data_IF_720840855197
#
_entry.id   IF_720840855197
#
_cell.length_a   1.000
_cell.length_b   1.000
_cell.length_c   1.000
_cell.angle_alpha   90.00
_cell.angle_beta   90.00
_cell.angle_gamma   90.00
#
_symmetry.space_group_name_H-M   'P 1'
#
loop_
_entity.id
_entity.type
_entity.pdbx_description
1 polymer ?
#
# COMPACT_ATOMS: atom_id res chain seq x y z
N UNK A 1 27.32 -23.59 -6.19
CA UNK A 1 26.34 -22.64 -5.16
C UNK A 1 26.29 -21.45 -5.78
N UNK A 2 25.74 -21.34 -7.27
CA UNK A 2 25.33 -20.10 -7.79
C UNK A 2 23.98 -20.18 -7.45
N UNK A 3 23.41 -21.07 -7.02
CA UNK A 3 21.56 -21.69 -6.94
C UNK A 3 21.80 -20.78 -5.40
N UNK A 4 22.57 -20.64 -4.54
CA UNK A 4 22.41 -19.83 -3.69
C UNK A 4 21.74 -18.22 -3.30
N UNK A 5 22.27 -17.67 -4.37
CA UNK A 5 22.12 -16.30 -4.60
C UNK A 5 20.63 -15.97 -4.53
N UNK A 6 20.02 -16.68 -5.54
CA UNK A 6 18.50 -17.01 -5.89
C UNK A 6 17.85 -17.25 -4.70
N UNK A 7 18.06 -17.99 -3.74
CA UNK A 7 17.58 -18.36 -2.42
C UNK A 7 17.77 -17.78 -1.51
N UNK A 8 19.01 -16.48 -1.85
CA UNK A 8 18.85 -15.44 -0.36
C UNK A 8 17.93 -14.21 -0.72
N UNK A 9 17.51 -14.53 -1.77
CA UNK A 9 16.62 -13.50 -2.14
C UNK A 9 15.46 -13.79 -1.30
N UNK A 10 15.14 -13.17 -0.59
CA UNK A 10 13.76 -13.90 0.09
C UNK A 10 12.64 -13.16 -0.73
N UNK A 11 11.82 -14.23 -0.88
CA UNK A 11 10.16 -14.04 -1.29
C UNK A 11 9.01 -13.59 -0.48
N UNK A 12 8.61 -12.48 -0.32
CA UNK A 12 7.64 -12.16 0.30
C UNK A 12 6.29 -11.74 -0.43
N UNK A 13 5.14 -12.05 0.04
CA UNK A 13 3.65 -12.03 -0.48
C UNK A 13 3.09 -10.44 0.52
N UNK A 14 2.96 -9.81 0.06
CA UNK A 14 2.13 -8.56 0.82
C UNK A 14 0.95 -7.89 0.28
N UNK A 15 -0.78 -8.23 1.18
CA UNK A 15 -1.83 -7.89 0.59
C UNK A 15 -1.74 -6.81 1.42
N UNK A 16 -2.54 -5.88 0.84
CA UNK A 16 -2.63 -4.32 1.19
C UNK A 16 -4.36 -3.93 0.99
N UNK A 17 -4.53 -3.21 1.72
CA UNK A 17 -6.27 -2.75 1.72
C UNK A 17 -6.24 -1.36 2.33
N UNK A 18 -7.05 -0.17 2.13
CA UNK A 18 -7.26 0.64 2.32
C UNK A 18 -8.43 1.20 2.46
N UNK A 19 -9.00 2.03 3.34
CA UNK A 19 -10.29 2.56 3.82
C UNK A 19 -10.93 3.59 4.08
N UNK A 20 -11.44 4.42 4.07
CA UNK A 20 -11.74 5.53 4.44
C UNK A 20 -13.57 5.94 4.72
N UNK A 21 -13.80 6.47 6.14
CA UNK A 21 -15.06 6.66 6.31
C UNK A 21 -15.65 7.87 5.84
N UNK A 22 -15.92 8.16 4.76
CA UNK A 22 -16.43 9.38 4.37
C UNK A 22 -15.18 9.63 3.25
N UNK A 23 -15.15 10.12 2.40
CA UNK A 23 -13.84 10.10 1.45
C UNK A 23 -14.00 12.01 0.73
N UNK A 24 -13.38 12.25 1.47
CA UNK A 24 -12.14 12.49 2.74
C UNK A 24 -12.72 12.28 4.22
N UNK A 25 -11.89 11.35 5.33
CA UNK A 25 -12.47 11.34 6.33
C UNK A 25 -11.61 10.05 7.36
N UNK A 26 -12.06 10.19 8.38
CA UNK A 26 -10.94 8.91 8.84
C UNK A 26 -10.81 7.97 8.13
N UNK A 27 -9.55 7.50 7.96
CA UNK A 27 -8.76 6.40 7.34
C UNK A 27 -8.34 5.48 7.65
N UNK A 28 -7.60 4.21 7.30
CA UNK A 28 -7.36 3.35 8.21
C UNK A 28 -6.79 2.66 6.49
N UNK A 29 -5.71 1.93 6.77
CA UNK A 29 -5.18 1.10 6.16
C UNK A 29 -4.43 -0.70 6.41
N UNK A 30 -4.15 -0.91 6.01
CA UNK A 30 -3.53 -2.67 6.65
C UNK A 30 -2.88 -3.41 5.60
N UNK A 31 -2.12 -4.07 5.79
CA UNK A 31 -1.29 -4.94 5.17
C UNK A 31 -0.90 -6.20 5.76
N UNK A 32 -0.63 -7.34 4.96
CA UNK A 32 -0.33 -8.72 5.41
C UNK A 32 0.62 -8.95 4.99
N UNK A 33 1.55 -9.24 5.77
CA UNK A 33 3.14 -9.76 4.93
C UNK A 33 3.37 -10.86 5.04
N UNK A 34 3.22 -11.55 4.11
CA UNK A 34 3.15 -13.26 4.27
C UNK A 34 4.88 -13.81 3.79
N UNK A 35 5.77 -14.02 4.79
CA UNK A 35 6.81 -14.92 4.29
C UNK A 35 7.00 -16.54 4.59
N UNK A 36 7.22 -17.17 3.90
CA UNK A 36 6.66 -18.81 4.15
C UNK A 36 5.95 -19.06 5.41
N UNK A 37 5.92 -19.80 6.56
CA UNK A 37 5.15 -20.07 7.19
C UNK A 37 5.00 -18.69 8.03
N UNK A 38 5.79 -17.29 8.04
CA UNK A 38 5.44 -16.15 9.15
C UNK A 38 4.66 -15.62 8.18
N UNK A 39 3.56 -14.99 9.09
CA UNK A 39 3.15 -13.45 8.75
C UNK A 39 2.93 -12.69 9.85
N UNK A 40 3.11 -11.39 8.99
CA UNK A 40 3.14 -10.29 9.63
C UNK A 40 1.95 -9.21 9.81
N UNK A 41 1.20 -9.03 10.79
CA UNK A 41 -0.10 -7.99 10.18
C UNK A 41 0.89 -6.40 10.59
N UNK A 42 0.04 -5.08 9.73
CA UNK A 42 0.33 -3.93 10.26
C UNK A 42 -1.22 -3.10 9.70
N UNK A 43 -1.12 -1.96 10.35
CA UNK A 43 -2.57 -1.70 10.20
C UNK A 43 -2.25 -0.19 11.31
N UNK A 44 -2.69 0.73 10.35
CA UNK A 44 -2.93 2.01 10.99
C UNK A 44 -3.82 3.15 10.86
N UNK A 45 -3.91 4.18 11.19
CA UNK A 45 -5.15 5.33 10.76
C UNK A 45 -4.37 6.49 10.50
N UNK A 46 -5.38 7.37 10.12
CA UNK A 46 -5.48 8.76 10.45
C UNK A 46 -6.54 9.57 10.29
N UNK A 47 -6.87 10.33 11.13
CA UNK A 47 -8.35 11.27 11.51
C UNK A 47 -8.67 12.08 9.65
N UNK A 48 -7.72 12.04 8.91
CA UNK A 48 -8.35 13.37 7.86
C UNK A 48 -7.39 12.69 6.61
N UNK A 49 -8.23 11.75 5.95
CA UNK A 49 -7.30 11.13 4.80
C UNK A 49 -8.67 10.31 3.41
N UNK A 50 -8.03 10.05 2.37
CA UNK A 50 -8.68 9.10 1.55
C UNK A 50 -8.49 8.20 1.06
N UNK A 51 -9.39 7.31 0.33
CA UNK A 51 -9.63 6.20 0.08
C UNK A 51 -7.80 5.73 -0.37
N UNK A 52 -7.61 6.32 -1.75
CA UNK A 52 -6.35 6.47 -2.57
C UNK A 52 -4.57 6.48 -1.47
N UNK A 53 -4.95 7.60 -0.61
CA UNK A 53 -3.85 7.69 0.18
C UNK A 53 -3.80 6.37 0.83
N UNK A 54 -4.92 6.05 1.34
CA UNK A 54 -4.64 4.92 2.67
C UNK A 54 -4.68 3.34 1.96
N UNK A 55 -4.72 3.28 0.39
CA UNK A 55 -4.15 2.25 -0.21
C UNK A 55 -2.95 2.83 -0.84
N UNK A 56 -2.18 3.64 -0.64
CA UNK A 56 -0.57 3.98 -0.71
C UNK A 56 0.09 3.89 0.41
N UNK A 57 -0.66 4.57 1.69
CA UNK A 57 -0.05 4.16 2.82
C UNK A 57 0.32 2.72 3.25
N UNK A 58 -0.56 1.75 2.66
CA UNK A 58 -0.77 0.25 3.01
C UNK A 58 0.86 -0.22 1.82
N UNK A 59 0.95 0.00 0.65
CA UNK A 59 2.08 -0.29 0.37
C UNK A 59 2.92 0.26 0.75
N UNK A 60 3.25 1.09 1.87
CA UNK A 60 4.63 2.06 1.43
C UNK A 60 5.01 1.22 2.67
N UNK A 61 4.06 1.51 3.82
CA UNK A 61 3.87 0.59 5.03
C UNK A 61 4.75 -0.82 4.90
N UNK A 62 3.75 -1.36 4.25
CA UNK A 62 4.17 -3.20 3.84
C UNK A 62 5.82 -2.84 3.19
N UNK A 63 6.14 -1.98 2.41
CA UNK A 63 7.21 -2.68 1.26
C UNK A 63 8.45 -1.87 2.60
N UNK A 64 8.05 -0.98 3.47
CA UNK A 64 9.09 -0.30 4.33
C UNK A 64 9.08 -1.47 5.39
N UNK A 65 8.62 -1.98 5.92
CA UNK A 65 8.75 -3.28 6.77
C UNK A 65 9.55 -4.13 6.58
N UNK A 66 10.13 -4.38 5.18
CA UNK A 66 11.23 -5.55 4.99
C UNK A 66 12.67 -4.63 5.05
N UNK A 67 13.56 -5.79 5.80
CA UNK A 67 14.40 -4.43 6.50
C UNK A 67 15.53 -5.02 5.27
N UNK A 68 15.71 -5.67 4.31
CA UNK A 68 16.59 -5.91 3.27
C UNK A 68 15.41 -6.40 1.92
N UNK A 69 16.70 -6.06 0.86
CA UNK A 69 16.26 -6.47 -0.61
C UNK A 69 15.24 -7.33 -0.64
N UNK A 70 14.02 -7.39 -1.14
CA UNK A 70 13.16 -8.53 -1.47
C UNK A 70 12.43 -9.04 -2.47
N UNK A 71 12.24 -9.87 -2.87
CA UNK A 71 11.42 -10.10 -4.16
C UNK A 71 10.07 -10.35 -3.30
N UNK A 72 9.02 -9.26 -3.79
CA UNK A 72 7.38 -8.57 -3.40
C UNK A 72 6.75 -8.83 -4.23
N UNK A 73 5.35 -9.64 -3.80
CA UNK A 73 4.59 -9.50 -4.96
C UNK A 73 3.28 -8.90 -3.97
N UNK A 74 3.03 -7.95 -4.19
CA UNK A 74 1.73 -6.94 -3.75
C UNK A 74 0.33 -7.38 -4.76
N UNK A 75 -0.10 -7.59 -3.80
CA UNK A 75 -1.40 -8.07 -4.03
C UNK A 75 -2.44 -7.07 -3.38
N UNK A 76 -3.27 -6.65 -4.28
CA UNK A 76 -4.04 -5.37 -4.70
C UNK A 76 -5.18 -5.53 -5.18
N UNK A 77 -6.44 -4.65 -4.78
CA UNK A 77 -7.51 -4.37 -5.59
C UNK A 77 -7.47 -3.38 -5.69
N UNK A 78 -7.02 -2.11 -5.45
CA UNK A 78 -6.91 -0.67 -5.80
C UNK A 78 -6.41 -0.75 -7.41
N UNK A 79 -7.11 -0.35 -8.40
CA UNK A 79 -6.84 0.23 -9.57
C UNK A 79 -5.92 1.19 -9.54
N UNK A 80 -6.17 2.37 -8.86
CA UNK A 80 -5.39 3.31 -8.64
C UNK A 80 -3.66 3.35 -8.24
N UNK A 81 -3.63 2.31 -7.43
CA UNK A 81 -2.29 1.76 -7.02
C UNK A 81 -1.74 1.41 -8.29
N UNK A 82 -1.94 -0.17 -9.00
CA UNK A 82 -1.85 -0.63 -10.13
C UNK A 82 -1.60 0.39 -11.17
N UNK A 83 -2.31 0.96 -11.98
CA UNK A 83 -2.48 1.94 -12.78
C UNK A 83 -1.32 2.86 -12.33
N UNK A 84 -1.31 3.65 -11.10
CA UNK A 84 -0.28 4.84 -11.25
C UNK A 84 1.35 4.21 -11.02
N UNK A 85 1.38 2.87 -10.77
CA UNK A 85 2.69 2.35 -11.10
C UNK A 85 3.24 2.07 -12.16
N UNK A 86 2.59 1.31 -12.92
CA UNK A 86 2.60 0.81 -14.10
C UNK A 86 2.37 2.04 -15.31
N UNK A 87 1.67 2.86 -15.14
CA UNK A 87 1.05 3.53 -16.13
C UNK A 87 1.72 4.84 -15.66
N UNK A 88 1.26 5.71 -14.80
CA UNK A 88 1.33 6.76 -14.48
C UNK A 88 2.89 7.67 -14.06
N UNK A 89 3.54 6.71 -12.88
CA UNK A 89 4.69 6.73 -11.87
C UNK A 89 5.70 6.94 -13.36
N UNK A 90 6.02 6.58 -14.38
CA UNK A 90 6.71 6.76 -15.15
C UNK A 90 6.67 7.79 -16.12
N UNK A 91 5.85 8.03 -16.19
CA UNK A 91 5.68 9.69 -16.84
C UNK A 91 5.74 11.03 -15.71
N UNK A 92 5.36 11.03 -14.79
CA UNK A 92 5.67 11.72 -14.02
C UNK A 92 7.19 11.97 -13.54
N UNK A 93 7.36 11.05 -13.18
CA UNK A 93 8.82 11.07 -13.02
C UNK A 93 9.58 11.99 -14.36
N UNK A 94 9.49 11.64 -15.62
CA UNK A 94 9.96 11.86 -16.99
C UNK A 94 9.46 13.38 -17.03
N UNK A 95 8.32 13.88 -16.07
CA UNK A 95 7.63 15.35 -16.83
C UNK A 95 7.48 15.97 -15.54
N UNK A 96 8.64 16.11 -14.95
CA UNK A 96 9.09 16.52 -13.30
C UNK A 96 8.01 16.61 -12.41
N UNK A 97 7.59 15.34 -11.79
CA UNK A 97 6.20 15.20 -11.15
C UNK A 97 5.06 15.72 -11.91
N UNK A 98 5.01 16.14 -12.93
CA UNK A 98 3.44 17.24 -13.37
C UNK A 98 2.47 16.49 -13.91
N UNK A 99 1.28 16.51 -13.40
CA UNK A 99 0.43 15.84 -14.54
C UNK A 99 0.49 16.13 -15.40
N UNK A 100 -0.66 15.97 -16.84
CA UNK A 100 -0.87 15.98 -18.34
C UNK A 100 -1.04 17.50 -18.35
N UNK A 101 -1.76 18.21 -17.75
CA UNK A 101 -2.23 19.43 -17.60
C UNK A 101 -1.39 20.35 -16.90
N UNK A 102 0.19 19.36 -16.63
CA UNK A 102 1.35 21.08 -16.10
C UNK A 102 0.74 21.12 -14.18
N UNK A 103 -0.29 20.68 -13.90
CA UNK A 103 -0.48 20.85 -12.36
C UNK A 103 0.53 19.60 -11.70
N UNK A 104 0.09 20.08 -10.04
CA UNK A 104 1.12 19.25 -9.54
C UNK A 104 0.07 17.60 -9.43
N UNK A 105 1.19 17.05 -9.60
CA UNK A 105 0.26 15.19 -9.03
C UNK A 105 0.07 14.81 -7.76
N UNK A 106 -1.00 14.18 -7.76
CA UNK A 106 -1.99 14.38 -6.36
C UNK A 106 -1.28 13.35 -5.51
N UNK A 107 -1.26 13.28 -4.47
CA UNK A 107 -0.89 12.52 -3.47
C UNK A 107 0.81 12.29 -3.85
N UNK A 108 1.54 13.71 -4.34
CA UNK A 108 2.83 13.13 -4.81
C UNK A 108 4.09 12.83 -3.86
N UNK A 109 3.86 13.03 -2.47
CA UNK A 109 4.54 12.66 -1.13
C UNK A 109 4.63 11.52 -0.73
N UNK A 110 3.21 10.82 -1.22
CA UNK A 110 3.01 9.25 -1.25
C UNK A 110 3.85 7.99 -2.49
N UNK A 111 3.16 9.13 -3.30
CA UNK A 111 3.92 8.52 -4.90
C UNK A 111 5.45 8.46 -5.09
N UNK A 112 6.35 9.17 -4.23
CA UNK A 112 7.51 9.41 -4.29
C UNK A 112 8.37 8.47 -3.17
N UNK A 113 7.79 8.27 -2.04
CA UNK A 113 8.08 7.25 -1.59
C UNK A 113 7.93 6.28 -1.81
N UNK A 114 6.67 5.69 -2.05
CA UNK A 114 6.46 4.13 -3.03
C UNK A 114 7.35 4.40 -4.39
N UNK A 115 8.14 5.20 -4.67
CA UNK A 115 9.44 4.98 -6.30
C UNK A 115 9.95 4.26 -5.45
N UNK A 116 10.75 5.23 -4.51
CA UNK A 116 11.80 4.82 -3.68
C UNK A 116 11.98 3.20 -3.18
N UNK A 117 11.00 2.99 -2.49
CA UNK A 117 10.66 1.66 -1.83
C UNK A 117 10.82 0.69 -3.13
N UNK A 118 9.99 0.99 -4.14
CA UNK A 118 9.76 -0.10 -5.51
C UNK A 118 10.98 -0.49 -6.10
N UNK A 119 11.91 0.81 -6.29
CA UNK A 119 13.30 0.33 -6.86
C UNK A 119 14.45 0.04 -5.47
N UNK A 120 14.10 0.14 -4.43
CA UNK A 120 14.85 -0.81 -3.32
C UNK A 120 14.69 -2.49 -3.71
N UNK A 121 13.40 -2.86 -3.81
CA UNK A 121 12.77 -3.83 -4.02
C UNK A 121 12.56 -4.27 -5.09
N UNK A 122 12.44 -5.46 -5.31
CA UNK A 122 12.20 -6.28 -6.89
C UNK A 122 10.62 -6.62 -6.56
N UNK A 123 9.70 -6.20 -7.18
CA UNK A 123 8.17 -5.52 -6.64
C UNK A 123 7.51 -6.17 -8.04
N UNK A 124 6.69 -6.69 -7.77
CA UNK A 124 5.81 -7.69 -8.57
C UNK A 124 4.04 -7.49 -8.03
N UNK A 125 3.58 -6.68 -9.32
CA UNK A 125 2.01 -6.29 -8.70
C UNK A 125 1.48 -7.02 -9.51
N UNK A 126 0.22 -7.16 -8.47
CA UNK A 126 -1.42 -8.36 -9.09
C UNK A 126 -2.23 -7.72 -8.25
N UNK A 127 -2.85 -7.25 -9.45
CA UNK A 127 -4.88 -7.07 -9.51
C UNK A 127 -5.17 -8.48 -8.82
N UNK A 128 -6.05 -8.25 -7.63
CA UNK A 128 -6.61 -9.13 -7.24
C UNK A 128 -8.33 -8.26 -7.58
N UNK A 129 -9.36 -9.25 -7.67
CA UNK A 129 -10.61 -8.27 -7.79
C UNK A 129 -11.17 -8.22 -6.15
N UNK A 130 -11.79 -7.31 -5.97
CA UNK A 130 -12.41 -6.87 -5.07
C UNK A 130 -13.50 -8.12 -4.39
N UNK A 131 -14.10 -8.27 -3.87
CA UNK A 131 -14.69 -9.34 -3.03
C UNK A 131 -14.92 -10.65 -3.45
N UNK A 132 -13.85 -11.00 -4.06
CA UNK A 132 -13.74 -12.07 -5.20
C UNK A 132 -13.50 -13.86 -4.09
N UNK A 133 -13.91 -13.46 -2.76
CA UNK A 133 -13.74 -14.19 -1.26
C UNK A 133 -12.60 -15.00 -1.45
N UNK A 134 -11.73 -14.09 -1.81
CA UNK A 134 -10.86 -14.52 -0.99
C UNK A 134 -10.33 -13.96 0.45
N UNK A 135 -10.39 -15.22 1.20
CA UNK A 135 -10.18 -14.85 2.72
C UNK A 135 -8.67 -13.55 3.09
N UNK A 136 -7.70 -14.00 2.78
CA UNK A 136 -6.99 -12.53 2.87
C UNK A 136 -7.07 -11.54 2.68
N UNK A 137 -7.85 -11.42 1.70
CA UNK A 137 -8.34 -9.90 1.20
C UNK A 137 -9.34 -9.55 2.28
N UNK A 138 -10.83 -10.30 2.11
CA UNK A 138 -11.52 -9.90 3.08
C UNK A 138 -11.25 -9.22 4.73
N UNK A 139 -9.84 -10.22 5.02
CA UNK A 139 -9.14 -10.01 6.48
C UNK A 139 -8.56 -8.65 6.19
N UNK A 140 -7.69 -8.46 5.54
CA UNK A 140 -6.81 -6.91 4.94
C UNK A 140 -8.58 -5.67 5.01
N UNK A 141 -8.85 -5.98 4.61
CA UNK A 141 -10.20 -5.24 4.49
C UNK A 141 -10.92 -4.85 5.96
N UNK A 142 -11.49 -5.85 6.43
CA UNK A 142 -11.68 -5.75 7.90
C UNK A 142 -10.74 -4.85 8.79
N UNK A 143 -9.44 -4.99 8.46
CA UNK A 143 -8.13 -4.75 9.13
C UNK A 143 -8.19 -3.12 8.84
N UNK A 144 -8.40 -2.79 7.80
CA UNK A 144 -8.00 -1.83 7.34
C UNK A 144 -9.56 -0.60 8.29
N UNK A 145 -10.58 -1.45 7.94
CA UNK A 145 -12.01 -0.43 8.13
C UNK A 145 -12.09 -0.46 9.77
N UNK A 146 -11.24 -1.39 10.43
CA UNK A 146 -11.12 -1.35 11.81
C UNK A 146 -10.36 -0.49 12.11
N UNK A 147 -9.29 -0.22 11.57
CA UNK A 147 -8.03 1.19 11.70
C UNK A 147 -9.17 2.05 11.64
N UNK A 148 -9.51 2.19 10.21
CA UNK A 148 -10.58 3.54 10.18
C UNK A 148 -11.33 4.12 11.15
N UNK A 149 -12.02 3.35 12.01
CA UNK A 149 -13.14 3.30 12.94
C UNK A 149 -12.07 3.75 14.54
N UNK A 150 -10.91 3.21 14.96
CA UNK A 150 -10.09 3.75 15.63
C UNK A 150 -9.72 4.88 15.34
N UNK A 151 -9.21 5.43 14.46
CA UNK A 151 -8.94 6.90 14.07
C UNK A 151 -9.84 8.14 14.07
N UNK A 152 -11.52 7.19 13.76
CA UNK A 152 -12.52 8.18 14.22
C UNK A 152 -12.74 8.49 15.31
N UNK A 153 -12.92 7.39 16.16
CA UNK A 153 -12.96 7.41 17.61
C UNK A 153 -11.41 8.34 18.13
N UNK A 154 -10.50 8.14 17.97
CA UNK A 154 -9.48 9.34 18.01
C UNK A 154 -9.76 10.51 17.88
N UNK A 155 -9.98 10.89 16.98
CA UNK A 155 -10.44 12.16 16.90
C UNK A 155 -11.45 12.99 17.39
N UNK A 156 -12.61 12.06 17.36
CA UNK A 156 -13.74 12.37 18.24
C UNK A 156 -13.29 12.48 19.61
N UNK A 157 -12.39 11.71 20.63
CA UNK A 157 -11.65 12.17 21.80
C UNK A 157 -10.87 13.68 21.97
N UNK A 158 -10.08 13.51 21.09
CA UNK A 158 -9.04 14.65 20.89
C UNK A 158 -10.16 15.84 21.39
N UNK A 159 -11.47 15.81 20.72
CA UNK A 159 -12.56 17.27 20.43
C UNK A 159 -12.83 17.50 22.10
N UNK A 160 -12.95 16.61 23.07
CA UNK A 160 -13.66 16.39 24.20
C UNK A 160 -12.88 17.02 25.03
#
# INVERSE_FOLDING_TARGET
MSTVSTCERSEVEIIIDGSCLGNPGPGGWACILRYGEHERVLQGGVPDATNNRMELAAAIEGLRALKRTCQVTVLTDSDYVRRGITEFLPRWKNNGWRNASGGAVVNQDLWEQLDELVGYHDVRWVHVRGHSGQPDHERCDALANSAARAAKRGAAGQRG
#
